data_IF_369771578577
#
_entry.id   IF_369771578577
#
_cell.length_a   1.000
_cell.length_b   1.000
_cell.length_c   1.000
_cell.angle_alpha   90.00
_cell.angle_beta   90.00
_cell.angle_gamma   90.00
#
_symmetry.space_group_name_H-M   'P 1'
#
loop_
_entity.id
_entity.type
_entity.pdbx_description
1 polymer ?
#
# COMPACT_ATOMS: atom_id res chain seq x y z
N UNK A 1 -33.66 0.20 -35.09
CA UNK A 1 -33.22 1.65 -34.67
C UNK A 1 -31.29 1.15 -33.80
N UNK A 2 -30.83 1.98 -34.44
CA UNK A 2 -29.12 1.86 -34.43
C UNK A 2 -29.04 2.31 -32.64
N UNK A 3 -28.23 1.42 -32.00
CA UNK A 3 -27.95 1.87 -30.41
C UNK A 3 -26.97 2.37 -30.95
N UNK A 4 -27.32 4.10 -29.89
CA UNK A 4 -26.24 4.75 -29.88
C UNK A 4 -25.06 4.29 -29.07
N UNK A 5 -24.11 4.05 -29.29
CA UNK A 5 -22.85 3.68 -28.49
C UNK A 5 -22.32 5.03 -28.08
N UNK A 6 -22.15 5.45 -26.52
CA UNK A 6 -21.77 6.54 -25.88
C UNK A 6 -20.03 6.68 -25.95
N UNK A 7 -18.98 7.49 -26.13
CA UNK A 7 -17.50 6.51 -25.61
C UNK A 7 -17.36 6.89 -23.71
N UNK A 8 -17.05 6.79 -23.31
CA UNK A 8 -16.70 7.25 -21.81
C UNK A 8 -16.82 8.55 -21.58
N UNK A 9 -15.87 9.28 -22.85
CA UNK A 9 -15.97 10.98 -22.37
C UNK A 9 -17.47 11.88 -22.69
N UNK A 10 -18.04 11.05 -23.79
CA UNK A 10 -19.46 11.21 -23.91
C UNK A 10 -20.41 11.04 -22.86
N UNK A 11 -20.75 10.25 -22.16
CA UNK A 11 -20.97 10.25 -20.72
C UNK A 11 -20.40 11.06 -19.83
N UNK A 12 -19.67 11.23 -19.92
CA UNK A 12 -18.98 12.37 -18.80
C UNK A 12 -19.46 13.59 -19.49
N UNK A 13 -19.65 13.99 -20.13
CA UNK A 13 -20.02 15.40 -20.87
C UNK A 13 -21.26 15.78 -20.52
N UNK A 14 -22.10 14.06 -20.72
CA UNK A 14 -23.46 14.29 -20.60
C UNK A 14 -23.77 14.30 -19.19
N UNK A 15 -23.45 13.88 -18.12
CA UNK A 15 -23.50 13.99 -16.50
C UNK A 15 -23.07 15.42 -16.06
N UNK A 16 -21.96 16.07 -16.73
CA UNK A 16 -21.34 17.48 -16.40
C UNK A 16 -23.20 18.55 -16.92
N UNK A 17 -23.11 18.43 -18.08
CA UNK A 17 -24.13 19.15 -18.60
C UNK A 17 -25.06 19.06 -17.99
N UNK A 18 -26.12 17.55 -17.54
CA UNK A 18 -26.80 17.73 -16.59
C UNK A 18 -27.12 18.37 -15.23
N UNK A 19 -26.03 18.61 -14.89
CA UNK A 19 -25.72 18.52 -13.61
C UNK A 19 -25.47 17.57 -12.39
N UNK A 20 -25.50 16.73 -13.06
CA UNK A 20 -25.36 15.32 -11.79
C UNK A 20 -24.04 14.81 -11.51
N UNK A 21 -23.83 14.98 -11.92
CA UNK A 21 -21.71 15.21 -11.38
C UNK A 21 -21.49 16.48 -10.94
N UNK A 22 -20.76 16.38 -9.89
CA UNK A 22 -19.92 17.23 -8.85
C UNK A 22 -18.79 17.16 -9.15
N UNK A 23 -17.93 18.25 -9.49
CA UNK A 23 -16.80 18.12 -9.59
C UNK A 23 -16.01 19.41 -8.62
N UNK A 24 -14.85 18.48 -7.96
CA UNK A 24 -14.00 18.88 -6.95
C UNK A 24 -13.77 20.66 -7.80
N UNK A 25 -13.88 21.97 -7.07
CA UNK A 25 -13.13 23.26 -7.13
C UNK A 25 -11.55 23.37 -7.60
N UNK A 26 -11.72 23.97 -9.19
CA UNK A 26 -10.34 23.75 -9.46
C UNK A 26 -9.77 22.43 -10.65
N UNK A 27 -10.92 21.77 -10.57
CA UNK A 27 -10.56 20.37 -11.10
C UNK A 27 -11.46 20.69 -12.97
N UNK A 28 -11.18 20.66 -13.98
CA UNK A 28 -11.47 20.55 -15.45
C UNK A 28 -11.76 19.00 -15.80
N UNK A 29 -12.55 18.90 -17.07
CA UNK A 29 -13.28 17.91 -17.74
C UNK A 29 -12.26 16.51 -18.16
N UNK A 30 -10.61 17.34 -18.35
CA UNK A 30 -9.43 16.43 -18.17
C UNK A 30 -9.16 15.54 -17.01
N UNK A 31 -9.12 16.92 -16.03
CA UNK A 31 -8.85 15.97 -14.56
C UNK A 31 -9.49 14.79 -13.75
N UNK A 32 -11.63 14.92 -14.02
CA UNK A 32 -12.13 14.19 -13.64
C UNK A 32 -12.68 13.19 -14.82
N UNK A 33 -12.19 12.98 -16.20
CA UNK A 33 -11.79 12.05 -17.21
C UNK A 33 -10.88 10.98 -16.42
N UNK A 34 -9.58 11.48 -16.17
CA UNK A 34 -8.55 11.01 -15.67
C UNK A 34 -9.00 10.16 -14.63
N UNK A 35 -8.91 10.96 -13.20
CA UNK A 35 -10.03 10.21 -12.19
C UNK A 35 -10.76 8.86 -12.66
N UNK A 36 -11.94 9.44 -13.30
CA UNK A 36 -12.91 8.41 -13.32
C UNK A 36 -12.54 7.02 -14.36
N UNK A 37 -11.62 7.44 -15.21
CA UNK A 37 -10.87 6.42 -15.99
C UNK A 37 -9.82 5.61 -14.95
N UNK A 38 -8.80 5.86 -13.83
CA UNK A 38 -8.35 5.29 -13.21
C UNK A 38 -9.11 4.59 -12.50
N UNK A 39 -10.19 5.44 -12.12
CA UNK A 39 -11.31 4.48 -10.78
C UNK A 39 -11.62 3.25 -11.08
N UNK A 40 -12.20 3.37 -13.15
CA UNK A 40 -12.56 2.03 -13.78
C UNK A 40 -11.10 1.35 -13.99
N UNK A 41 -9.90 1.84 -14.10
CA UNK A 41 -8.89 0.73 -14.67
C UNK A 41 -9.54 -0.21 -13.56
N UNK A 42 -8.75 -1.75 -14.54
CA UNK A 42 -8.77 -2.79 -13.88
C UNK A 42 -7.57 -2.89 -12.82
N UNK A 43 -8.50 -2.65 -11.11
CA UNK A 43 -7.60 -2.98 -10.31
C UNK A 43 -7.37 -4.74 -10.28
N UNK A 44 -5.67 -4.79 -10.46
CA UNK A 44 -5.13 -5.99 -10.15
C UNK A 44 -5.29 -6.41 -8.57
N UNK A 45 -5.35 -7.86 -8.16
CA UNK A 45 -5.30 -8.06 -6.93
C UNK A 45 -3.72 -7.89 -6.37
N UNK A 46 -3.11 -7.48 -4.86
CA UNK A 46 -2.01 -7.18 -4.63
C UNK A 46 -1.46 -8.89 -4.74
N UNK A 47 -0.23 -8.96 -5.37
CA UNK A 47 0.19 -10.03 -5.52
C UNK A 47 0.94 -11.44 -4.12
N UNK A 48 0.08 -12.00 -4.06
CA UNK A 48 0.67 -12.81 -2.73
C UNK A 48 2.28 -13.06 -2.63
N UNK A 49 3.04 -13.54 -1.72
CA UNK A 49 4.54 -13.19 -1.21
C UNK A 49 4.62 -13.61 -0.50
N UNK A 50 5.28 -14.99 -0.01
CA UNK A 50 5.76 -15.77 1.06
C UNK A 50 5.52 -14.89 1.99
N UNK A 51 5.36 -15.75 3.46
CA UNK A 51 5.02 -14.67 4.58
C UNK A 51 7.23 -14.98 5.29
N UNK A 52 8.00 -15.56 4.91
CA UNK A 52 8.85 -15.73 5.05
C UNK A 52 8.58 -16.50 7.35
N UNK A 53 10.14 -16.57 7.74
CA UNK A 53 9.98 -17.45 8.96
C UNK A 53 9.67 -16.78 10.48
N UNK A 54 9.93 -15.31 9.70
CA UNK A 54 9.87 -13.92 10.89
C UNK A 54 8.29 -13.76 11.85
N UNK A 55 6.47 -14.54 10.91
CA UNK A 55 5.95 -13.60 11.38
C UNK A 55 5.43 -14.30 12.71
N UNK A 56 4.84 -13.94 13.80
CA UNK A 56 4.57 -13.73 14.82
C UNK A 56 2.80 -13.31 15.08
N UNK A 57 1.79 -14.75 15.60
CA UNK A 57 0.44 -13.86 16.01
C UNK A 57 0.44 -13.84 17.32
N UNK A 58 -0.31 -12.54 17.05
CA UNK A 58 -0.84 -11.99 18.39
C UNK A 58 -0.16 -10.68 18.53
N UNK A 59 0.25 -10.16 17.43
CA UNK A 59 0.88 -8.49 17.26
C UNK A 59 -0.24 -7.50 18.06
N UNK A 60 0.34 -6.67 18.78
CA UNK A 60 -0.29 -5.59 20.05
C UNK A 60 -1.13 -4.85 18.40
N UNK A 61 -2.22 -4.47 19.28
CA UNK A 61 -3.19 -3.64 18.47
C UNK A 61 -2.67 -2.04 18.74
N UNK A 62 -2.10 -1.33 17.40
CA UNK A 62 -1.26 -0.46 17.46
C UNK A 62 -1.20 0.14 15.78
N UNK A 63 -1.01 1.70 15.91
CA UNK A 63 -0.56 2.14 15.17
C UNK A 63 0.30 2.97 15.05
N UNK A 64 1.50 2.64 16.17
CA UNK A 64 2.81 3.30 16.64
C UNK A 64 3.55 2.24 17.07
N UNK A 65 4.54 1.37 16.09
CA UNK A 65 5.41 0.54 15.71
C UNK A 65 7.17 0.55 16.43
N UNK A 66 7.28 2.51 16.49
CA UNK A 66 8.66 2.98 16.79
C UNK A 66 8.39 3.77 18.31
N UNK A 67 9.10 3.38 19.05
CA UNK A 67 9.64 4.52 20.36
C UNK A 67 10.13 5.73 20.04
N UNK A 68 10.03 6.68 20.55
CA UNK A 68 10.98 7.92 20.75
C UNK A 68 12.31 7.77 20.91
N UNK A 69 13.38 7.80 20.03
CA UNK A 69 14.69 7.74 20.36
C UNK A 69 14.91 6.08 19.59
N UNK A 70 14.19 5.62 18.77
CA UNK A 70 14.33 4.51 18.07
C UNK A 70 15.09 5.12 16.93
N UNK A 71 16.48 4.17 16.64
CA UNK A 71 17.55 4.46 15.39
C UNK A 71 16.62 4.06 14.25
N UNK A 72 17.52 4.87 13.38
CA UNK A 72 16.60 4.59 12.00
C UNK A 72 15.88 6.01 11.89
N UNK A 73 15.24 5.85 9.98
CA UNK A 73 14.44 7.25 9.50
C UNK A 73 13.21 7.13 9.96
N UNK A 74 12.52 7.78 10.70
CA UNK A 74 11.00 7.87 11.20
C UNK A 74 10.24 7.58 9.77
N UNK A 75 9.21 6.77 9.51
CA UNK A 75 8.35 6.04 8.68
C UNK A 75 6.77 6.11 9.00
N UNK A 76 6.05 6.58 8.06
CA UNK A 76 4.41 6.65 8.21
C UNK A 76 4.39 6.10 6.77
N UNK A 77 3.81 4.95 7.17
CA UNK A 77 3.24 4.32 5.87
C UNK A 77 1.52 3.67 5.94
N UNK A 78 0.44 4.49 4.84
CA UNK A 78 -0.52 4.58 4.61
C UNK A 78 -1.18 4.07 3.81
N UNK A 79 -2.32 3.69 3.56
CA UNK A 79 -3.15 2.74 2.61
C UNK A 79 -4.83 2.33 2.55
N UNK A 80 -5.46 1.96 2.07
CA UNK A 80 -6.50 1.61 2.00
C UNK A 80 -6.62 -0.50 1.28
N UNK A 81 -7.92 -0.87 2.17
CA UNK A 81 -8.23 -2.64 1.72
C UNK A 81 -9.06 -2.46 0.81
N UNK A 82 -8.99 -2.73 -0.48
CA UNK A 82 -9.70 -2.55 -1.25
C UNK A 82 -10.43 -3.70 -2.12
N UNK A 83 -11.79 -4.51 -2.94
CA UNK A 83 -11.76 -4.47 -3.70
C UNK A 83 -10.64 -4.59 -5.10
N UNK A 84 -11.11 -5.40 -5.90
CA UNK A 84 -10.22 -5.11 -7.46
C UNK A 84 -11.55 -4.10 -8.17
N UNK A 85 -12.77 -4.23 -7.60
CA UNK A 85 -13.57 -3.12 -8.07
C UNK A 85 -13.52 -2.03 -7.25
N UNK A 86 -13.20 -2.08 -6.37
CA UNK A 86 -12.76 -0.13 -5.75
C UNK A 86 -13.52 -0.65 -4.32
N UNK A 87 -14.24 -1.37 -4.11
CA UNK A 87 -15.17 -1.29 -3.04
C UNK A 87 -14.36 -1.31 -2.06
N UNK A 88 -14.97 -1.21 -0.41
CA UNK A 88 -14.08 -1.39 0.91
C UNK A 88 -14.26 -2.48 1.32
N UNK A 89 -13.27 -3.23 2.25
CA UNK A 89 -13.60 -4.08 2.70
C UNK A 89 -13.59 -4.56 3.83
N UNK A 90 -14.94 -4.27 4.67
CA UNK A 90 -15.01 -4.01 6.11
C UNK A 90 -14.66 -5.64 6.70
N UNK A 91 -14.53 -4.91 7.84
CA UNK A 91 -13.78 -6.06 8.91
C UNK A 91 -12.39 -6.62 8.71
N UNK A 92 -11.57 -6.27 8.05
CA UNK A 92 -10.13 -6.67 8.02
C UNK A 92 -9.49 -5.85 8.67
N UNK A 93 -8.70 -7.03 8.87
CA UNK A 93 -7.29 -7.15 9.61
C UNK A 93 -5.86 -7.79 9.11
N UNK A 94 -4.72 -6.18 9.24
CA UNK A 94 -3.67 -5.73 8.29
C UNK A 94 -2.75 -6.25 9.55
N UNK A 95 -2.41 -7.40 9.86
CA UNK A 95 -0.61 -7.65 10.51
C UNK A 95 0.26 -7.17 9.50
N UNK A 96 1.10 -6.05 10.04
CA UNK A 96 2.71 -6.09 9.63
C UNK A 96 3.57 -6.05 10.67
N UNK A 97 4.40 -6.81 10.08
CA UNK A 97 6.26 -6.95 10.93
C UNK A 97 7.26 -6.21 9.79
N UNK A 98 8.02 -6.04 10.50
CA UNK A 98 9.42 -5.69 9.56
C UNK A 98 10.93 -5.85 11.03
N UNK A 99 11.83 -5.82 10.52
CA UNK A 99 13.35 -5.34 11.05
C UNK A 99 13.39 -3.94 11.24
N UNK A 100 14.44 -4.03 12.33
CA UNK A 100 14.85 -2.98 12.40
C UNK A 100 15.67 -2.34 11.63
N UNK A 101 16.05 -1.12 12.11
CA UNK A 101 17.09 -0.19 11.21
C UNK A 101 18.55 -1.00 10.72
N UNK A 102 18.62 -1.80 11.46
CA UNK A 102 20.22 -2.53 11.18
C UNK A 102 19.56 -4.09 10.56
N UNK A 103 18.51 -4.48 10.37
CA UNK A 103 17.90 -5.47 9.78
C UNK A 103 17.49 -6.72 10.15
N UNK A 104 17.63 -6.17 11.48
CA UNK A 104 17.56 -7.23 12.77
C UNK A 104 16.21 -7.49 13.31
N UNK A 105 15.41 -8.61 13.22
CA UNK A 105 14.20 -8.83 14.16
C UNK A 105 14.25 -9.07 14.87
N UNK A 106 13.27 -8.28 15.73
CA UNK A 106 12.26 -8.80 17.16
C UNK A 106 11.83 -10.32 17.28
N UNK A 107 12.71 -11.21 18.07
CA UNK A 107 12.33 -12.32 18.16
C UNK A 107 11.57 -13.13 19.14
N UNK A 108 12.20 -12.16 20.36
CA UNK A 108 11.86 -12.09 21.86
C UNK A 108 10.13 -11.41 21.48
N UNK A 109 10.03 -10.27 21.73
CA UNK A 109 9.26 -9.16 22.10
C UNK A 109 8.51 -8.78 20.35
N UNK A 110 7.41 -7.90 20.47
CA UNK A 110 6.63 -7.26 19.29
C UNK A 110 7.21 -6.08 18.58
N UNK A 111 8.56 -5.67 18.67
CA UNK A 111 9.14 -4.21 18.42
C UNK A 111 9.40 -4.53 16.94
N UNK A 112 8.32 -3.53 16.28
CA UNK A 112 8.17 -3.45 14.56
C UNK A 112 7.25 -4.18 14.48
N UNK A 113 6.15 -4.88 15.00
CA UNK A 113 4.89 -5.46 14.73
C UNK A 113 3.94 -5.00 15.23
N UNK A 114 2.60 -5.07 14.16
CA UNK A 114 1.41 -4.58 14.92
C UNK A 114 0.19 -4.85 14.06
N UNK A 115 -0.93 -5.16 14.79
CA UNK A 115 -2.21 -5.48 13.92
C UNK A 115 -3.31 -4.36 13.89
N UNK A 116 -3.95 -4.18 12.75
CA UNK A 116 -4.54 -2.76 12.51
C UNK A 116 -5.91 -3.14 12.09
N UNK A 117 -7.19 -2.57 12.67
CA UNK A 117 -8.58 -2.53 11.82
C UNK A 117 -8.62 -1.63 11.10
N UNK A 118 -8.50 -1.53 9.91
CA UNK A 118 -9.27 -0.18 9.47
C UNK A 118 -10.43 0.03 9.53
N UNK A 119 -10.87 1.29 10.00
CA UNK A 119 -12.44 1.85 9.86
C UNK A 119 -13.06 1.98 8.59
N UNK A 120 -14.68 1.68 8.77
CA UNK A 120 -15.38 1.48 7.47
C UNK A 120 -14.93 2.21 6.22
N UNK A 121 -13.81 2.71 6.60
CA UNK A 121 -13.59 3.89 5.26
C UNK A 121 -12.72 2.72 4.76
N UNK A 122 -12.35 1.58 4.97
CA UNK A 122 -10.57 0.48 4.43
C UNK A 122 -9.54 1.51 4.81
N UNK A 123 -9.26 2.76 5.38
CA UNK A 123 -8.05 3.39 5.02
C UNK A 123 -7.23 2.96 6.26
N UNK A 124 -5.92 2.73 6.54
CA UNK A 124 -5.03 3.05 7.58
C UNK A 124 -3.64 3.63 7.58
N UNK A 125 -3.19 3.62 8.78
CA UNK A 125 -1.66 4.53 8.72
C UNK A 125 -1.14 3.67 9.89
N UNK A 126 0.16 4.00 10.13
CA UNK A 126 1.02 3.43 11.07
C UNK A 126 2.45 4.00 11.03
N UNK A 127 2.99 3.86 11.76
CA UNK A 127 4.05 4.76 12.45
C UNK A 127 5.13 3.39 12.57
N UNK A 128 6.42 3.81 12.16
CA UNK A 128 7.43 2.88 12.15
C UNK A 128 8.97 3.34 12.06
N UNK A 129 9.89 3.14 11.75
CA UNK A 129 11.25 3.35 11.31
C UNK A 129 11.23 2.59 9.90
N UNK A 130 12.40 3.13 9.17
CA UNK A 130 12.69 2.66 7.65
C UNK A 130 13.32 1.55 7.95
N UNK A 131 13.23 -0.19 7.60
CA UNK A 131 14.05 -0.87 8.03
C UNK A 131 15.28 -0.90 7.01
N UNK A 132 16.09 -1.66 8.06
CA UNK A 132 17.66 -2.37 6.94
C UNK A 132 17.36 -3.34 6.30
N UNK A 133 18.33 -3.44 5.59
CA UNK A 133 18.84 -4.84 4.85
C UNK A 133 19.22 -5.68 5.27
N UNK A 134 18.39 -6.83 5.40
CA UNK A 134 18.40 -8.20 6.16
C UNK A 134 19.07 -9.19 5.28
N UNK A 135 20.37 -10.02 5.37
CA UNK A 135 21.15 -10.51 4.84
C UNK A 135 20.93 -11.52 3.15
N UNK A 136 19.21 -12.21 4.15
CA UNK A 136 18.65 -13.25 3.00
C UNK A 136 17.89 -12.04 1.54
N UNK A 137 17.99 -11.19 1.87
CA UNK A 137 16.74 -10.48 1.21
C UNK A 137 17.99 -8.87 0.67
N UNK A 138 17.49 -8.43 -1.02
CA UNK A 138 18.40 -7.91 -1.52
C UNK A 138 17.66 -6.18 -1.50
N UNK A 139 16.46 -5.91 -0.84
CA UNK A 139 15.65 -4.88 -0.68
C UNK A 139 15.24 -4.83 0.93
N UNK A 140 15.11 -3.68 1.18
CA UNK A 140 13.89 -3.29 2.19
C UNK A 140 12.77 -3.76 2.28
N UNK A 141 12.12 -4.46 3.31
CA UNK A 141 10.83 -4.60 2.98
C UNK A 141 10.06 -4.92 4.38
N UNK A 142 8.67 -4.26 3.89
CA UNK A 142 7.70 -4.20 5.48
C UNK A 142 6.45 -5.48 5.00
N UNK A 143 6.38 -6.54 5.92
CA UNK A 143 5.60 -7.92 5.59
C UNK A 143 4.07 -7.46 6.03
N UNK A 144 3.17 -7.83 5.35
CA UNK A 144 1.99 -7.47 5.39
C UNK A 144 0.93 -8.93 5.32
N UNK A 145 0.06 -9.28 6.36
CA UNK A 145 -0.56 -10.46 6.15
C UNK A 145 -2.27 -9.76 6.78
N UNK A 146 -3.14 -10.07 5.96
CA UNK A 146 -4.44 -9.43 5.46
C UNK A 146 -5.29 -10.61 5.15
N UNK A 147 -6.29 -10.44 6.78
CA UNK A 147 -7.45 -10.97 6.61
C UNK A 147 -9.27 -10.30 6.46
N UNK A 148 -9.92 -11.07 5.75
CA UNK A 148 -11.24 -10.37 6.39
C UNK A 148 -12.42 -11.99 6.13
N UNK A 149 -13.62 -11.19 6.97
CA UNK A 149 -14.67 -12.20 6.13
C UNK A 149 -14.80 -12.10 4.92
N UNK A 150 -15.45 -13.65 4.85
CA UNK A 150 -15.59 -13.77 3.08
C UNK A 150 -14.44 -13.97 2.07
N UNK A 151 -12.80 -13.54 2.32
CA UNK A 151 -12.23 -12.94 1.63
C UNK A 151 -10.69 -14.14 2.04
N UNK A 152 -10.12 -14.92 1.03
CA UNK A 152 -8.93 -15.52 1.01
C UNK A 152 -7.93 -14.87 1.82
N UNK A 153 -7.57 -15.35 3.08
CA UNK A 153 -5.93 -14.25 3.30
C UNK A 153 -4.71 -14.17 2.16
N UNK A 154 -4.21 -12.79 2.67
CA UNK A 154 -3.14 -12.66 1.66
C UNK A 154 -1.89 -12.19 2.86
N UNK A 155 -0.57 -12.94 2.22
CA UNK A 155 0.50 -12.56 2.91
C UNK A 155 1.11 -11.77 1.59
N UNK A 156 1.93 -10.47 1.83
CA UNK A 156 2.58 -10.06 0.81
C UNK A 156 3.55 -9.09 1.09
N UNK A 157 4.21 -8.24 0.67
CA UNK A 157 5.84 -7.40 1.35
C UNK A 157 5.22 -5.98 0.47
N UNK A 158 5.79 -5.00 1.13
CA UNK A 158 5.97 -3.50 0.73
C UNK A 158 7.42 -3.44 0.63
N UNK A 159 7.87 -2.79 -0.46
CA UNK A 159 9.16 -2.45 -0.82
C UNK A 159 9.06 -0.58 -1.07
N UNK A 160 10.47 -0.39 -1.22
CA UNK A 160 10.75 1.23 -0.72
C UNK A 160 11.47 1.65 -2.01
N UNK A 161 10.78 1.83 -3.46
CA UNK A 161 11.61 2.91 -4.36
C UNK A 161 13.13 3.52 -3.83
N UNK A 162 13.07 4.10 -2.61
CA UNK A 162 14.46 4.92 -2.33
C UNK A 162 15.70 3.77 -2.14
N UNK A 163 14.94 2.26 -1.78
CA UNK A 163 16.25 0.75 -2.04
C UNK A 163 17.21 1.48 -2.85
N UNK A 164 18.51 1.42 -2.53
CA UNK A 164 19.40 1.24 -3.76
C UNK A 164 19.24 0.27 -4.34
N UNK A 165 18.99 -1.04 -4.58
CA UNK A 165 18.25 -1.53 -5.41
C UNK A 165 17.46 -1.02 -6.68
N UNK A 166 16.66 -0.31 -6.58
CA UNK A 166 15.67 0.32 -7.57
C UNK A 166 16.07 1.27 -7.58
N UNK A 167 16.84 2.56 -7.41
CA UNK A 167 17.95 3.37 -7.75
C UNK A 167 16.08 4.56 -7.94
N UNK A 168 16.08 4.35 -7.15
CA UNK A 168 14.95 5.53 -7.22
C UNK A 168 13.62 5.55 -7.84
N UNK A 169 13.59 4.39 -9.24
CA UNK A 169 12.58 4.08 -9.75
C UNK A 169 11.75 2.73 -9.43
N UNK A 170 10.76 2.97 -9.31
CA UNK A 170 9.77 1.59 -8.86
C UNK A 170 10.01 0.30 -10.29
N UNK A 171 10.09 1.25 -10.97
CA UNK A 171 9.87 0.13 -12.71
C UNK A 171 11.78 -0.58 -13.10
N UNK A 172 12.69 0.04 -11.65
CA UNK A 172 14.30 -0.62 -12.13
C UNK A 172 14.36 -1.75 -11.05
N UNK A 173 15.23 -2.90 -11.84
CA UNK A 173 15.19 -3.89 -11.09
C UNK A 173 14.64 -4.71 -10.23
N UNK A 174 13.36 -4.39 -9.87
CA UNK A 174 12.38 -5.11 -9.15
C UNK A 174 12.49 -6.87 -8.98
N UNK A 175 12.98 -7.25 -9.92
CA UNK A 175 13.20 -9.02 -10.99
C UNK A 175 14.44 -9.16 -9.78
N UNK A 176 15.61 -7.95 -9.44
CA UNK A 176 16.74 -9.04 -8.34
C UNK A 176 16.58 -10.19 -7.45
N UNK A 177 15.22 -9.59 -6.59
CA UNK A 177 14.70 -10.91 -5.44
C UNK A 177 13.63 -11.27 -6.58
N UNK A 178 13.57 -12.87 -6.32
CA UNK A 178 12.41 -13.58 -7.00
C UNK A 178 11.35 -13.36 -5.90
N UNK A 179 11.64 -13.09 -4.64
CA UNK A 179 10.08 -12.53 -4.01
C UNK A 179 9.65 -10.87 -4.16
N UNK A 180 10.22 -10.46 -4.93
CA UNK A 180 9.44 -9.31 -6.05
C UNK A 180 9.15 -9.90 -7.01
N UNK A 181 7.90 -10.28 -7.38
CA UNK A 181 6.71 -10.98 -8.32
C UNK A 181 6.09 -9.56 -9.51
N UNK A 182 6.05 -8.42 -8.95
CA UNK A 182 5.06 -7.51 -9.52
C UNK A 182 5.98 -6.05 -8.76
N UNK A 183 6.09 -5.00 -10.21
CA UNK A 183 6.81 -4.13 -9.82
C UNK A 183 5.63 -3.06 -8.35
N UNK A 184 4.50 -3.61 -8.61
CA UNK A 184 3.38 -2.69 -7.49
C UNK A 184 3.41 -2.81 -5.85
N UNK A 185 4.47 -4.06 -5.78
CA UNK A 185 4.58 -4.04 -4.48
C UNK A 185 5.89 -2.92 -4.06
N UNK A 186 6.46 -2.52 -5.24
CA UNK A 186 7.53 -1.61 -4.66
C UNK A 186 6.99 0.18 -5.03
N UNK A 187 6.98 0.74 -3.91
CA UNK A 187 6.37 2.22 -3.33
C UNK A 187 7.09 3.22 -3.45
N UNK A 188 6.68 4.38 -4.19
CA UNK A 188 7.34 5.48 -3.99
C UNK A 188 7.25 5.73 -2.52
N UNK A 189 8.32 6.57 -2.30
CA UNK A 189 8.32 7.58 -0.83
C UNK A 189 8.82 8.52 -1.17
N UNK A 190 7.50 9.29 -0.23
CA UNK A 190 7.70 10.41 0.15
C UNK A 190 8.55 11.25 1.24
N UNK A 191 9.35 11.92 1.01
CA UNK A 191 10.09 12.76 2.21
C UNK A 191 9.75 13.67 2.76
N UNK A 192 9.25 14.15 3.97
CA UNK A 192 8.66 14.85 4.69
C UNK A 192 9.20 15.36 5.65
N UNK A 193 9.22 16.42 5.75
CA UNK A 193 10.39 17.35 7.44
C UNK A 193 11.72 17.88 6.54
N UNK A 194 12.53 18.73 7.32
CA UNK A 194 13.56 19.53 6.85
C UNK A 194 14.14 18.72 7.24
N UNK A 195 15.38 18.34 6.04
CA UNK A 195 16.58 17.33 6.45
C UNK A 195 17.56 18.21 7.90
N UNK A 196 17.17 17.80 8.35
CA UNK A 196 17.88 18.00 10.28
C UNK A 196 19.64 18.42 9.87
#
# INVERSE_FOLDING_TARGET
MPRIEWSRRDVLRQCLAAGVLVVPAGWGEAEVLHAWLEAQAARQPTPHVEMGPFYKKRAPATTTLRSAGDPGMPLTISGRVITVHGEKVPGATIEVWQADHGGLYDLEGYRYRASITPPASGAYAFESIMPGHYPARVARHVHYFVTAPGYKPLSTQLYFATDEVFDGNPDRNYSKDPLITSRTLVRPVTLTGQPG
#
